data_IF_005741675842
#
_entry.id   IF_005741675842
#
_cell.length_a   1.000
_cell.length_b   1.000
_cell.length_c   1.000
_cell.angle_alpha   90.00
_cell.angle_beta   90.00
_cell.angle_gamma   90.00
#
_symmetry.space_group_name_H-M   'P 1'
#
loop_
_entity.id
_entity.type
_entity.pdbx_description
1 polymer ?
#
# COMPACT_ATOMS: atom_id res chain seq x y z
N UNK A 1 37.90 49.48 -4.32
CA UNK A 1 37.50 47.37 -4.02
C UNK A 1 35.99 47.61 -3.43
N UNK A 2 35.47 46.51 -3.86
CA UNK A 2 33.67 46.25 -3.93
C UNK A 2 34.23 45.34 -2.48
N UNK A 3 33.05 45.97 -1.42
CA UNK A 3 33.37 45.67 0.28
C UNK A 3 32.53 44.27 -0.26
N UNK A 4 32.57 43.31 1.17
CA UNK A 4 32.47 42.15 1.12
C UNK A 4 30.92 42.21 1.47
N UNK A 5 30.23 43.18 2.14
CA UNK A 5 28.70 43.24 2.02
C UNK A 5 28.09 43.56 0.96
N UNK A 6 28.60 43.89 -0.29
CA UNK A 6 28.19 44.39 -1.28
C UNK A 6 28.02 43.04 -2.16
N UNK A 7 29.06 42.11 -2.14
CA UNK A 7 29.18 40.77 -2.31
C UNK A 7 28.44 39.73 -1.71
N UNK A 8 28.03 39.59 -0.62
CA UNK A 8 27.20 38.98 0.28
C UNK A 8 25.57 39.64 0.18
N UNK A 9 25.32 41.05 -0.15
CA UNK A 9 23.60 41.27 -1.20
C UNK A 9 23.33 40.76 -2.49
N UNK A 10 24.34 40.97 -3.52
CA UNK A 10 24.67 40.50 -4.59
C UNK A 10 24.10 38.60 -4.76
N UNK A 11 25.32 38.10 -4.14
CA UNK A 11 25.04 36.90 -3.52
C UNK A 11 23.65 36.39 -3.23
N UNK A 12 23.00 37.03 -1.82
CA UNK A 12 21.81 36.82 -1.49
C UNK A 12 20.39 37.52 -2.46
N UNK A 13 20.68 38.30 -3.10
CA UNK A 13 19.70 38.59 -4.19
C UNK A 13 19.71 37.59 -5.22
N UNK A 14 20.83 37.50 -5.30
CA UNK A 14 21.13 36.29 -7.22
C UNK A 14 20.09 34.69 -6.49
N UNK A 15 20.60 34.10 -5.42
CA UNK A 15 20.22 33.21 -4.53
C UNK A 15 18.08 33.34 -4.80
N UNK A 16 17.85 34.70 -3.86
CA UNK A 16 16.41 34.71 -4.05
C UNK A 16 15.91 34.80 -5.46
N UNK A 17 16.14 35.74 -6.49
CA UNK A 17 15.91 35.56 -8.04
C UNK A 17 15.83 33.96 -8.87
N UNK A 18 16.97 33.55 -8.42
CA UNK A 18 17.21 31.85 -8.89
C UNK A 18 15.93 30.88 -8.19
N UNK A 19 15.64 31.17 -6.83
CA UNK A 19 14.39 30.53 -6.17
C UNK A 19 13.17 30.85 -6.29
N UNK A 20 12.49 32.18 -7.26
CA UNK A 20 11.73 32.79 -7.59
C UNK A 20 11.55 32.70 -9.22
N UNK A 21 12.86 32.10 -9.92
CA UNK A 21 12.85 31.85 -11.18
C UNK A 21 13.19 30.17 -11.22
N UNK A 22 12.68 29.46 -10.20
CA UNK A 22 12.38 28.24 -10.64
C UNK A 22 11.05 28.27 -10.62
N UNK A 23 10.70 27.76 -12.45
CA UNK A 23 9.42 27.57 -12.85
C UNK A 23 8.33 26.77 -11.83
N UNK A 24 7.40 27.13 -11.36
CA UNK A 24 6.73 26.97 -10.74
C UNK A 24 6.02 24.90 -10.69
N UNK A 25 6.18 24.59 -12.06
CA UNK A 25 6.20 23.03 -12.04
C UNK A 25 7.05 22.34 -11.29
N UNK A 26 8.30 23.14 -11.61
CA UNK A 26 9.63 22.56 -10.77
C UNK A 26 9.77 21.63 -9.54
N UNK A 27 8.79 22.95 -8.46
CA UNK A 27 8.57 22.76 -7.26
C UNK A 27 7.20 21.26 -6.79
N UNK A 28 6.46 21.85 -7.83
CA UNK A 28 5.71 20.36 -7.73
C UNK A 28 6.25 19.05 -8.11
N UNK A 29 7.25 18.72 -8.86
CA UNK A 29 7.52 17.61 -9.03
C UNK A 29 9.08 17.37 -7.98
N UNK A 30 9.44 18.77 -7.93
CA UNK A 30 10.50 18.07 -6.31
C UNK A 30 9.85 17.03 -5.53
N UNK A 31 8.10 17.68 -5.12
CA UNK A 31 7.72 17.26 -3.76
C UNK A 31 6.82 16.25 -3.83
N UNK A 32 7.11 15.87 -5.42
CA UNK A 32 6.21 14.86 -5.66
C UNK A 32 7.47 13.89 -5.84
N UNK A 33 8.72 13.47 -5.90
CA UNK A 33 9.77 12.93 -5.98
C UNK A 33 10.35 13.11 -4.31
N UNK A 34 10.31 13.96 -3.62
CA UNK A 34 10.27 13.67 -2.11
C UNK A 34 9.08 12.62 -1.70
N UNK A 35 8.04 12.73 -2.22
CA UNK A 35 6.95 12.23 -1.47
C UNK A 35 6.79 10.71 -1.55
N UNK A 36 7.48 10.41 -2.91
CA UNK A 36 7.63 8.87 -3.99
C UNK A 36 8.94 8.26 -2.99
N UNK A 37 9.47 9.31 -2.23
CA UNK A 37 11.23 8.68 -1.41
C UNK A 37 10.44 8.32 0.13
N UNK A 38 9.74 9.09 0.32
CA UNK A 38 9.01 8.90 1.74
C UNK A 38 8.45 7.38 1.20
N UNK A 39 7.60 7.39 0.64
CA UNK A 39 6.23 5.96 0.10
C UNK A 39 7.30 4.61 -0.24
N UNK A 40 8.56 4.87 -0.82
CA UNK A 40 9.54 3.63 -0.60
C UNK A 40 10.54 3.45 0.58
N UNK A 41 10.39 4.56 1.30
CA UNK A 41 11.21 4.21 2.74
C UNK A 41 9.99 3.41 3.28
N UNK A 42 8.54 3.86 3.20
CA UNK A 42 7.45 3.21 4.03
C UNK A 42 7.18 2.12 3.33
N UNK A 43 7.60 1.33 2.64
CA UNK A 43 7.20 -0.08 1.67
C UNK A 43 8.09 -0.70 2.04
N UNK A 44 9.56 -0.15 2.63
CA UNK A 44 10.55 -0.69 2.58
C UNK A 44 10.75 -0.91 4.46
N UNK A 45 9.48 -0.35 5.38
CA UNK A 45 9.38 -0.78 6.63
C UNK A 45 8.26 -1.95 6.79
N UNK A 46 6.85 -1.86 5.71
CA UNK A 46 6.16 -2.95 5.78
C UNK A 46 7.22 -4.53 5.24
N UNK A 47 7.89 -4.18 4.47
CA UNK A 47 9.08 -5.47 4.04
C UNK A 47 9.72 -5.86 5.08
N UNK A 48 10.35 -4.95 5.98
CA UNK A 48 10.87 -5.54 6.75
C UNK A 48 11.30 -5.79 8.17
N UNK A 49 9.82 -5.15 8.21
CA UNK A 49 8.99 -5.26 9.98
C UNK A 49 7.92 -5.50 9.56
N UNK A 50 6.74 -5.35 9.13
CA UNK A 50 5.26 -5.73 8.94
C UNK A 50 4.29 -5.10 9.88
N UNK A 51 3.00 -5.00 9.27
CA UNK A 51 2.21 -3.84 10.13
C UNK A 51 1.42 -4.81 11.40
N UNK A 52 1.70 -6.12 11.34
CA UNK A 52 1.33 -7.04 12.52
C UNK A 52 2.26 -6.84 13.84
N UNK A 53 3.45 -6.65 13.20
CA UNK A 53 4.45 -6.65 14.71
C UNK A 53 4.33 -4.91 14.57
N UNK A 54 3.91 -4.05 14.06
CA UNK A 54 3.58 -2.59 14.47
C UNK A 54 2.09 -2.71 15.74
N UNK A 55 1.60 -3.24 15.19
CA UNK A 55 0.41 -3.54 16.13
C UNK A 55 0.53 -3.85 17.15
N UNK A 56 1.74 -5.13 17.48
CA UNK A 56 1.91 -5.70 18.54
C UNK A 56 3.17 -4.84 19.11
N UNK A 57 3.20 -4.07 18.83
CA UNK A 57 4.01 -2.89 19.22
C UNK A 57 3.03 -1.79 20.30
N UNK A 58 2.07 -1.51 19.71
CA UNK A 58 1.56 -0.31 19.95
C UNK A 58 0.82 -1.30 21.30
N UNK A 59 0.08 -2.19 20.96
CA UNK A 59 -0.11 -2.97 22.05
C UNK A 59 0.58 -3.35 23.72
N UNK A 60 2.02 -3.76 22.71
CA UNK A 60 2.78 -3.29 24.07
C UNK A 60 2.82 -1.95 24.73
N UNK A 61 3.09 -0.75 23.81
CA UNK A 61 2.84 0.71 24.51
C UNK A 61 1.56 0.53 25.54
N UNK A 62 0.72 0.32 24.96
CA UNK A 62 -0.84 0.54 25.49
C UNK A 62 -0.59 -0.36 27.14
N UNK A 63 -0.32 -1.50 26.95
CA UNK A 63 0.22 -2.07 28.22
C UNK A 63 1.15 -1.51 28.82
N UNK A 64 2.07 -0.80 28.34
CA UNK A 64 2.80 0.29 29.41
C UNK A 64 2.54 1.10 30.16
N UNK A 65 1.24 1.69 29.79
CA UNK A 65 1.03 3.12 29.85
C UNK A 65 1.34 4.24 29.01
N UNK A 66 2.24 3.59 28.11
CA UNK A 66 3.19 4.78 27.34
C UNK A 66 2.18 5.29 25.93
N UNK A 67 0.92 6.23 26.62
CA UNK A 67 -0.16 7.10 25.57
C UNK A 67 0.26 7.61 24.74
N UNK A 68 1.16 8.15 24.51
CA UNK A 68 1.99 8.80 23.01
C UNK A 68 2.65 8.49 22.13
N UNK A 69 3.11 7.27 22.68
CA UNK A 69 3.65 6.09 22.05
C UNK A 69 2.56 5.30 21.02
N UNK A 70 1.50 5.02 22.01
CA UNK A 70 -0.05 4.27 21.35
C UNK A 70 -0.46 4.82 20.56
N UNK A 71 -0.68 6.25 20.61
CA UNK A 71 -1.71 7.10 20.01
C UNK A 71 -0.70 7.18 18.50
N UNK A 72 0.48 7.98 18.46
CA UNK A 72 1.53 8.05 17.48
C UNK A 72 1.24 6.36 16.01
N UNK A 73 2.04 5.24 17.11
CA UNK A 73 1.37 4.14 16.23
C UNK A 73 0.51 3.03 15.73
N UNK A 74 -0.77 3.94 16.25
CA UNK A 74 -2.33 3.98 16.28
C UNK A 74 -2.95 4.81 14.63
N UNK A 75 -1.70 5.84 14.90
CA UNK A 75 -2.35 7.17 13.31
C UNK A 75 -1.20 6.57 12.79
N UNK A 76 0.22 5.78 12.77
CA UNK A 76 0.74 4.87 11.89
C UNK A 76 -0.36 4.04 10.80
N UNK A 77 -0.94 2.94 11.60
CA UNK A 77 -1.70 2.25 10.98
C UNK A 77 -2.92 2.74 10.63
N UNK A 78 -3.50 3.73 10.87
CA UNK A 78 -4.62 4.03 10.12
C UNK A 78 -4.01 4.26 8.93
N UNK A 79 -2.91 5.50 8.44
CA UNK A 79 -2.38 5.64 7.47
C UNK A 79 -1.90 4.33 6.74
N UNK A 80 -1.42 3.59 6.94
CA UNK A 80 -0.92 2.54 6.22
C UNK A 80 -2.17 1.68 5.95
N UNK A 81 -2.90 1.56 6.73
CA UNK A 81 -4.90 1.31 6.32
C UNK A 81 -5.16 1.81 4.95
N UNK A 82 -5.29 3.22 4.92
CA UNK A 82 -5.75 4.60 4.49
C UNK A 82 -5.18 4.03 2.50
N UNK A 83 -3.64 4.08 2.75
CA UNK A 83 -2.84 3.45 1.88
C UNK A 83 -2.88 2.31 1.29
N UNK A 84 -3.47 0.98 2.08
CA UNK A 84 -3.64 0.28 1.37
C UNK A 84 -5.22 -0.02 0.50
N UNK A 85 -6.13 0.53 1.66
CA UNK A 85 -7.33 0.95 0.67
C UNK A 85 -7.41 1.84 -0.81
N UNK A 86 -6.73 2.82 -0.71
CA UNK A 86 -6.31 3.39 -1.86
C UNK A 86 -5.60 2.85 -3.45
N UNK A 87 -4.83 1.74 -2.75
CA UNK A 87 -4.34 0.91 -4.20
C UNK A 87 -5.15 -0.12 -4.54
N UNK A 88 -6.14 -0.69 -3.24
CA UNK A 88 -6.75 -1.64 -4.01
C UNK A 88 -8.66 -0.95 -4.74
N UNK A 89 -8.64 0.41 -4.93
CA UNK A 89 -9.69 0.92 -5.34
C UNK A 89 -8.76 1.63 -6.75
N UNK A 90 -8.02 1.73 -7.11
CA UNK A 90 -7.29 1.71 -8.75
C UNK A 90 -7.33 0.40 -9.06
N UNK A 91 -7.52 -0.75 -8.26
CA UNK A 91 -7.75 -1.83 -8.72
C UNK A 91 -8.61 -2.19 -9.16
N UNK A 92 -9.73 -1.65 -8.99
CA UNK A 92 -11.54 -1.96 -9.60
C UNK A 92 -11.41 -1.17 -10.82
N UNK A 93 -10.77 -0.33 -11.15
CA UNK A 93 -11.65 0.78 -11.84
C UNK A 93 -10.56 0.86 -13.41
N UNK A 94 -9.85 -0.65 -13.86
CA UNK A 94 -9.93 -0.53 -15.09
C UNK A 94 -10.67 -1.59 -16.05
N UNK A 95 -12.13 -1.62 -15.80
CA UNK A 95 -12.60 -2.42 -17.37
C UNK A 95 -13.53 -1.43 -17.13
N UNK A 96 -13.79 -0.78 -18.54
CA UNK A 96 -15.04 0.05 -19.11
C UNK A 96 -15.52 -1.34 -19.78
N UNK A 97 -16.37 -1.73 -19.13
CA UNK A 97 -17.17 -3.17 -19.80
C UNK A 97 -18.00 -2.37 -20.96
N UNK A 98 -17.48 -2.60 -22.22
CA UNK A 98 -17.98 -2.35 -23.62
C UNK A 98 -19.58 -2.91 -23.59
N UNK A 99 -20.53 -2.93 -22.47
CA UNK A 99 -21.71 -3.13 -23.43
C UNK A 99 -22.59 -2.73 -24.16
N UNK A 100 -21.85 -2.85 -25.95
CA UNK A 100 -22.91 -2.60 -26.38
C UNK A 100 -24.33 -3.29 -26.93
N UNK A 101 -25.05 -2.92 -27.04
CA UNK A 101 -26.10 -3.86 -27.31
C UNK A 101 -27.02 -3.94 -25.90
N UNK A 102 -28.59 -3.83 -26.04
CA UNK A 102 -29.32 -3.43 -27.07
C UNK A 102 -30.54 -2.72 -26.56
N UNK A 103 -31.11 -2.15 -27.29
CA UNK A 103 -32.25 -1.66 -27.12
C UNK A 103 -33.62 -2.65 -26.94
N UNK A 104 -34.53 -2.52 -25.38
CA UNK A 104 -35.26 -2.93 -25.11
C UNK A 104 -36.63 -2.52 -24.32
N UNK A 105 -37.05 -1.65 -24.96
CA UNK A 105 -38.94 -1.54 -23.99
C UNK A 105 -38.92 -1.12 -22.48
N UNK A 106 -39.04 0.49 -22.54
CA UNK A 106 -39.90 0.78 -21.79
C UNK A 106 -41.30 -0.01 -21.23
N UNK A 107 -41.38 -0.62 -20.73
CA UNK A 107 -42.58 -0.89 -20.18
C UNK A 107 -43.40 -0.42 -18.32
N UNK A 108 -43.75 0.40 -18.25
CA UNK A 108 -44.36 1.21 -17.04
C UNK A 108 -45.51 -0.13 -16.60
N UNK A 109 -45.55 -0.68 -15.89
CA UNK A 109 -46.90 -1.23 -14.95
C UNK A 109 -46.22 -1.48 -13.54
N UNK A 110 -47.35 -0.51 -12.74
CA UNK A 110 -47.43 -0.49 -11.32
C UNK A 110 -47.73 -1.96 -11.15
N UNK A 111 -47.26 -2.26 -10.10
CA UNK A 111 -47.86 -3.38 -9.44
C UNK A 111 -47.72 -4.05 -7.89
N UNK A 112 -48.45 -3.55 -7.20
CA UNK A 112 -48.51 -3.78 -5.72
C UNK A 112 -48.52 -5.30 -5.01
N UNK A 113 -47.64 -5.32 -3.97
CA UNK A 113 -48.31 -6.70 -3.99
C UNK A 113 -46.91 -7.43 -2.80
N UNK A 114 -47.21 -7.03 -1.55
CA UNK A 114 -46.86 -7.93 -0.46
C UNK A 114 -47.13 -9.38 -1.01
N UNK A 115 -46.10 -10.00 0.33
CA UNK A 115 -46.48 -11.11 0.92
C UNK A 115 -44.74 -11.93 1.12
N UNK A 116 -44.38 -12.53 2.33
CA UNK A 116 -43.46 -13.50 3.10
C UNK A 116 -44.01 -14.99 3.11
N UNK A 117 -43.24 -15.47 2.85
CA UNK A 117 -43.51 -16.66 3.48
C UNK A 117 -41.97 -17.34 3.74
N UNK A 118 -42.10 -18.28 4.74
CA UNK A 118 -40.81 -18.55 5.57
C UNK A 118 -40.44 -20.52 4.57
N UNK A 119 -39.35 -20.82 5.42
CA UNK A 119 -39.18 -22.33 5.74
C UNK A 119 -38.16 -23.05 4.72
N UNK A 120 -37.62 -23.53 5.37
CA UNK A 120 -35.79 -24.45 4.79
C UNK A 120 -34.83 -24.50 5.85
N UNK A 121 -35.33 -25.04 7.00
CA UNK A 121 -34.23 -25.92 7.82
C UNK A 121 -33.63 -26.69 7.38
N UNK A 122 -32.51 -26.94 7.14
CA UNK A 122 -31.29 -28.06 6.79
C UNK A 122 -30.21 -28.52 7.56
N UNK A 123 -30.15 -28.76 8.99
CA UNK A 123 -29.33 -29.22 9.51
C UNK A 123 -28.62 -30.34 9.20
N UNK A 124 -27.02 -30.05 8.79
CA UNK A 124 -26.11 -31.45 8.77
C UNK A 124 -24.61 -31.43 9.29
N UNK A 125 -24.64 -32.48 10.01
CA UNK A 125 -23.06 -31.70 10.89
C UNK A 125 -22.02 -31.94 9.95
N UNK A 126 -20.76 -31.67 11.00
CA UNK A 126 -19.16 -31.62 10.23
C UNK A 126 -19.05 -33.33 10.31
N UNK A 127 -18.24 -33.66 9.23
CA UNK A 127 -17.89 -34.68 9.34
C UNK A 127 -16.42 -35.03 8.48
N UNK A 128 -15.35 -34.96 9.03
CA UNK A 128 -13.68 -35.62 9.05
C UNK A 128 -12.76 -35.25 8.04
N UNK A 129 -11.85 -34.69 7.86
CA UNK A 129 -10.35 -34.97 8.20
C UNK A 129 -10.31 -36.21 7.08
N UNK A 130 -9.55 -35.66 5.96
CA UNK A 130 -8.10 -36.48 5.22
C UNK A 130 -7.28 -35.49 4.72
N UNK A 131 -6.13 -35.72 6.28
CA UNK A 131 -4.88 -35.75 5.76
C UNK A 131 -4.07 -36.44 4.42
N UNK A 132 -4.00 -35.84 2.83
CA UNK A 132 -3.08 -36.29 2.33
C UNK A 132 -2.97 -34.62 1.26
N UNK A 133 -1.41 -34.13 1.59
CA UNK A 133 0.00 -34.76 1.35
C UNK A 133 0.30 -34.04 0.23
N UNK A 134 1.56 -33.46 0.64
CA UNK A 134 2.47 -32.30 0.22
C UNK A 134 2.55 -32.28 -1.17
N UNK A 135 2.19 -31.57 -2.00
CA UNK A 135 2.98 -31.36 -3.74
C UNK A 135 3.51 -29.76 -3.85
N UNK A 136 4.35 -30.05 -3.21
CA UNK A 136 5.78 -28.64 -3.65
C UNK A 136 5.48 -29.80 -4.85
N UNK A 137 5.79 -29.15 -6.15
CA UNK A 137 6.42 -29.92 -6.87
C UNK A 137 7.48 -29.63 -7.20
N UNK A 138 8.64 -30.30 -6.49
CA UNK A 138 10.18 -30.39 -6.60
C UNK A 138 10.22 -30.11 -8.17
N UNK A 139 10.36 -28.44 -8.44
CA UNK A 139 11.10 -28.24 -10.16
C UNK A 139 12.74 -29.27 -10.17
N UNK A 140 13.11 -29.54 -11.15
CA UNK A 140 14.62 -30.30 -11.73
C UNK A 140 15.65 -29.24 -11.24
N UNK A 141 16.19 -29.84 -9.97
CA UNK A 141 17.19 -29.22 -9.43
C UNK A 141 18.34 -29.06 -9.79
N UNK A 142 18.39 -27.81 -9.91
CA UNK A 142 19.69 -26.65 -10.10
C UNK A 142 21.06 -27.81 -9.78
N UNK A 143 21.81 -28.16 -10.59
CA UNK A 143 22.85 -28.98 -10.35
C UNK A 143 23.96 -27.76 -9.43
N UNK A 144 24.31 -28.17 -8.48
CA UNK A 144 25.68 -27.51 -7.40
C UNK A 144 26.73 -27.91 -8.51
N UNK A 145 27.42 -26.37 -8.31
CA UNK A 145 28.81 -26.14 -9.15
C UNK A 145 29.80 -27.06 -8.19
N UNK A 146 30.78 -27.82 -8.72
CA UNK A 146 32.21 -28.39 -8.22
C UNK A 146 32.39 -27.45 -7.54
N UNK A 147 32.31 -26.84 -6.37
CA UNK A 147 33.62 -26.09 -5.03
C UNK A 147 34.52 -27.15 -5.50
N UNK A 148 35.45 -27.40 -6.22
CA UNK A 148 37.18 -28.23 -6.19
C UNK A 148 37.70 -27.08 -5.38
N UNK A 149 37.57 -27.60 -4.09
CA UNK A 149 38.79 -27.19 -2.93
C UNK A 149 39.16 -28.39 -2.32
N UNK A 150 39.95 -29.12 -2.97
CA UNK A 150 40.66 -30.07 -2.81
C UNK A 150 41.85 -29.31 -1.64
N UNK A 151 41.91 -30.48 -0.20
CA UNK A 151 43.04 -29.50 0.45
C UNK A 151 44.46 -30.36 0.00
N UNK A 152 45.43 -29.22 -0.74
CA UNK A 152 46.53 -28.92 -0.80
C UNK A 152 46.93 -27.93 -1.74
N UNK A 153 47.18 -26.46 -0.85
CA UNK A 153 48.41 -25.96 -1.87
C UNK A 153 48.59 -24.81 -1.06
#
# INVERSE_FOLDING_TARGET
>A
MVSTTAVKRALAALATRTDTARRPYVAVIDEADAARTDLRRAAGFVDAVGLDRLADAVDAADRAGDEAAAERGRDALAAYRAFRRAAAGDAVGDRPEATAGDDDTGATAEDDGTEATAGGDGDGPPGADRCARDHFRSGPGIPKPDTGQGPDR
#
